data_IF_416952740778
#
_entry.id   IF_416952740778
#
_cell.length_a   1.000
_cell.length_b   1.000
_cell.length_c   1.000
_cell.angle_alpha   90.00
_cell.angle_beta   90.00
_cell.angle_gamma   90.00
#
_symmetry.space_group_name_H-M   'P 1'
#
loop_
_entity.id
_entity.type
_entity.pdbx_description
1 polymer ?
#
# COMPACT_ATOMS: atom_id res chain seq x y z
N UNK A 1 11.54 -1.79 6.77
CA UNK A 1 9.99 -1.85 6.65
C UNK A 1 8.76 -3.13 7.00
N UNK A 2 8.20 -3.29 7.64
CA UNK A 2 7.58 -4.65 7.35
C UNK A 2 6.16 -4.09 7.21
N UNK A 3 5.75 -3.74 6.12
CA UNK A 3 4.18 -3.89 5.96
C UNK A 3 3.35 -5.04 5.82
N UNK A 4 2.94 -5.52 6.74
CA UNK A 4 2.26 -6.71 7.31
C UNK A 4 1.01 -7.03 5.79
N UNK A 5 1.03 -7.57 5.12
CA UNK A 5 -0.09 -8.68 3.89
C UNK A 5 -1.36 -8.53 4.80
N UNK A 6 -1.20 -8.39 5.74
CA UNK A 6 -2.67 -8.19 6.79
C UNK A 6 -3.16 -6.98 7.31
N UNK A 7 -2.07 -5.96 6.33
CA UNK A 7 -2.96 -4.62 6.66
C UNK A 7 -4.10 -3.82 6.02
N UNK A 8 -4.78 -3.45 6.55
CA UNK A 8 -6.22 -3.19 5.86
C UNK A 8 -5.61 -2.48 4.86
N UNK A 9 -7.38 -2.78 3.93
CA UNK A 9 -7.66 -2.04 2.86
C UNK A 9 -7.48 -0.89 2.58
N UNK A 10 -6.58 0.23 1.27
CA UNK A 10 -6.92 1.12 1.37
C UNK A 10 -5.76 1.54 3.02
N UNK A 11 -4.63 1.51 3.51
CA UNK A 11 -3.45 1.82 4.30
C UNK A 11 -2.54 2.10 3.44
N UNK A 12 -1.81 3.03 4.08
CA UNK A 12 -0.19 3.43 3.74
C UNK A 12 0.90 2.73 4.30
N UNK A 13 1.82 2.00 4.12
CA UNK A 13 2.51 1.30 5.27
C UNK A 13 3.34 2.36 5.35
N UNK A 14 3.64 2.63 6.56
CA UNK A 14 4.96 3.75 7.24
C UNK A 14 5.36 3.10 8.54
N UNK A 15 6.94 3.19 8.03
CA UNK A 15 7.31 2.96 9.74
C UNK A 15 8.41 4.18 10.30
N UNK A 16 8.06 4.08 11.58
CA UNK A 16 8.69 5.17 12.77
C UNK A 16 9.88 4.32 13.16
N UNK A 17 10.73 5.09 13.71
CA UNK A 17 11.56 4.80 14.29
C UNK A 17 12.50 6.15 14.85
N UNK A 18 12.30 5.87 16.19
CA UNK A 18 12.32 7.07 17.41
C UNK A 18 13.14 6.29 18.42
N UNK A 19 14.17 7.24 19.50
CA UNK A 19 14.65 7.43 20.49
C UNK A 19 13.91 8.31 21.29
N UNK A 20 12.89 9.38 20.62
CA UNK A 20 12.05 10.32 21.14
C UNK A 20 12.79 11.62 21.28
N UNK A 21 13.89 11.55 21.40
CA UNK A 21 14.76 12.89 21.81
C UNK A 21 15.35 13.42 20.86
N UNK A 22 15.97 12.83 19.74
CA UNK A 22 16.88 13.65 19.18
C UNK A 22 17.01 12.98 17.46
N UNK A 23 16.32 11.78 17.55
CA UNK A 23 16.21 11.06 15.46
C UNK A 23 14.56 10.55 16.15
N UNK A 24 13.59 11.09 14.35
CA UNK A 24 12.97 10.70 14.09
C UNK A 24 12.99 9.95 12.82
N UNK A 25 13.02 8.80 12.21
CA UNK A 25 13.08 8.27 11.24
C UNK A 25 11.77 7.93 10.97
N UNK A 26 11.27 8.43 9.67
CA UNK A 26 10.29 7.76 8.68
C UNK A 26 10.99 6.93 7.58
N UNK A 27 10.32 6.23 7.46
CA UNK A 27 9.99 5.10 6.42
C UNK A 27 8.45 4.99 5.43
N UNK A 28 8.60 5.23 4.43
CA UNK A 28 7.24 5.31 3.66
C UNK A 28 7.32 5.07 2.09
N UNK A 29 6.49 4.14 1.02
CA UNK A 29 6.43 4.45 0.31
C UNK A 29 5.97 5.32 -0.90
N UNK A 30 6.78 6.28 -1.60
CA UNK A 30 6.68 7.23 -2.26
C UNK A 30 5.66 7.05 -3.67
N UNK A 31 4.31 8.16 -3.98
CA UNK A 31 4.04 7.76 -5.68
C UNK A 31 5.06 7.28 -6.65
N UNK A 32 6.42 7.58 -6.56
CA UNK A 32 7.29 6.59 -7.43
C UNK A 32 7.19 5.59 -7.09
N UNK A 33 6.83 4.62 -6.36
CA UNK A 33 6.85 3.04 -5.91
C UNK A 33 8.08 2.84 -5.18
N UNK A 34 9.25 3.93 -5.12
CA UNK A 34 10.29 3.71 -3.92
C UNK A 34 9.98 3.96 -2.41
N UNK A 35 10.66 2.84 -2.20
CA UNK A 35 10.84 3.29 -0.29
C UNK A 35 11.89 4.74 -0.57
N UNK A 36 10.81 5.86 0.48
CA UNK A 36 11.38 6.55 0.93
C UNK A 36 11.92 7.07 2.46
N UNK A 37 13.24 7.32 2.49
CA UNK A 37 13.18 7.77 3.65
C UNK A 37 13.66 9.36 3.96
N UNK A 38 13.11 9.65 5.62
CA UNK A 38 12.67 11.05 5.80
C UNK A 38 13.61 10.70 7.15
N UNK A 39 14.50 11.74 8.18
CA UNK A 39 14.66 12.09 9.26
C UNK A 39 14.59 13.32 9.70
N UNK A 40 14.00 13.62 11.10
CA UNK A 40 13.79 14.86 11.58
C UNK A 40 15.06 14.75 12.95
N UNK A 41 15.72 15.87 13.36
CA UNK A 41 16.29 16.03 14.15
C UNK A 41 15.55 16.66 15.77
N UNK A 42 13.91 17.80 15.35
CA UNK A 42 13.40 18.50 15.54
C UNK A 42 12.12 17.95 16.38
N UNK A 43 12.12 17.60 17.50
CA UNK A 43 10.70 16.45 17.57
C UNK A 43 9.36 17.45 17.38
N UNK A 44 9.34 18.61 16.86
CA UNK A 44 8.13 19.38 16.45
C UNK A 44 8.02 18.98 15.29
N UNK A 45 9.07 19.35 14.14
CA UNK A 45 8.87 18.61 13.12
C UNK A 45 8.34 17.31 12.68
N UNK A 46 8.84 16.31 13.48
CA UNK A 46 8.31 15.13 13.69
C UNK A 46 6.87 14.74 13.52
N UNK A 47 6.32 15.62 14.82
CA UNK A 47 5.13 15.40 15.19
C UNK A 47 4.17 16.52 14.36
N UNK A 48 4.71 17.67 13.67
CA UNK A 48 3.80 18.05 12.45
C UNK A 48 3.82 17.16 11.45
N UNK A 49 4.88 16.22 10.80
CA UNK A 49 4.76 15.16 10.05
C UNK A 49 3.77 14.92 10.17
N UNK A 50 3.67 14.03 11.47
CA UNK A 50 2.76 12.63 11.55
C UNK A 50 1.55 13.15 11.74
N UNK A 51 0.92 14.51 11.58
CA UNK A 51 -0.10 14.93 11.63
C UNK A 51 -0.48 15.07 10.24
N UNK A 52 0.72 15.56 9.35
CA UNK A 52 0.27 15.59 7.70
C UNK A 52 0.27 14.26 6.89
N UNK A 53 0.97 13.25 7.68
CA UNK A 53 0.42 11.88 7.46
C UNK A 53 -0.70 11.22 7.51
N UNK A 54 -1.12 11.85 8.68
CA UNK A 54 -2.84 10.58 9.22
C UNK A 54 -3.70 11.27 9.08
N UNK A 55 -3.50 12.70 8.44
CA UNK A 55 -4.75 12.86 7.96
C UNK A 55 -5.15 12.13 6.42
N UNK A 56 -6.12 11.59 6.22
CA UNK A 56 -6.40 11.27 4.78
C UNK A 56 -7.21 12.64 3.91
N UNK A 57 -5.99 13.90 3.78
CA UNK A 57 -6.89 14.45 2.54
C UNK A 57 -6.67 13.21 1.60
N UNK A 58 -7.38 14.17 0.52
CA UNK A 58 -8.14 13.51 -0.97
C UNK A 58 -6.90 13.72 -1.64
N UNK A 59 -6.12 13.29 -2.99
CA UNK A 59 -5.26 13.71 -3.95
C UNK A 59 -3.94 15.02 -4.04
N UNK A 60 -4.54 16.03 -3.50
CA UNK A 60 -4.25 17.38 -3.87
C UNK A 60 -4.34 17.93 -2.53
N UNK A 61 -3.83 17.72 -0.79
CA UNK A 61 -3.51 18.67 -0.04
C UNK A 61 -1.97 18.21 0.22
N UNK A 62 -1.31 19.03 -0.77
CA UNK A 62 -0.09 18.86 -0.35
C UNK A 62 0.07 19.73 0.99
N UNK A 63 0.39 19.56 2.05
CA UNK A 63 0.89 20.08 3.44
C UNK A 63 1.88 20.09 3.04
N UNK A 64 2.23 22.11 2.91
CA UNK A 64 3.57 22.57 2.73
C UNK A 64 3.85 22.55 4.10
N UNK A 65 4.38 21.12 4.39
CA UNK A 65 5.61 21.43 5.14
C UNK A 65 7.01 22.07 4.92
N UNK A 66 6.98 23.41 5.46
CA UNK A 66 8.02 24.30 4.77
C UNK A 66 9.39 23.77 5.18
N UNK A 67 9.95 23.10 5.87
CA UNK A 67 11.14 22.31 5.84
C UNK A 67 11.26 20.60 5.22
N UNK A 68 9.95 20.70 4.52
CA UNK A 68 10.41 19.39 4.29
C UNK A 68 10.34 19.68 2.66
N UNK A 69 10.92 19.51 1.51
CA UNK A 69 11.92 19.43 0.24
C UNK A 69 10.89 19.84 -0.89
N UNK A 70 10.44 18.16 -0.46
CA UNK A 70 9.01 17.65 -1.58
C UNK A 70 7.56 17.90 -1.05
N UNK A 71 6.68 17.50 -2.09
CA UNK A 71 5.01 17.63 -1.41
C UNK A 71 5.29 16.07 -0.97
N UNK A 72 4.65 15.87 -0.03
CA UNK A 72 4.49 14.42 0.91
C UNK A 72 3.36 13.73 -0.06
N UNK A 73 3.87 12.58 -0.31
CA UNK A 73 2.84 12.10 -1.27
C UNK A 73 3.38 10.63 -0.67
N UNK A 74 1.90 9.32 -0.06
CA UNK A 74 2.58 8.33 0.24
C UNK A 74 1.59 7.56 -1.21
N UNK A 75 2.59 6.14 -0.82
CA UNK A 75 1.31 5.52 -2.03
C UNK A 75 0.65 4.42 -1.12
N UNK A 76 -0.68 3.58 -1.69
CA UNK A 76 -1.41 2.90 -0.96
C UNK A 76 -1.04 0.97 -1.04
N UNK A 77 -1.05 0.71 0.03
CA UNK A 77 -0.55 -1.10 -0.41
C UNK A 77 -1.51 -1.20 -1.30
N UNK A 78 -2.69 -1.20 -1.14
CA UNK A 78 -3.53 -1.35 -2.68
C UNK A 78 -2.82 -1.31 -4.33
N UNK A 79 -2.17 -0.09 -4.28
CA UNK A 79 -1.36 0.41 -5.47
C UNK A 79 0.05 -0.36 -5.71
N UNK A 80 0.22 -1.32 -4.61
CA UNK A 80 1.55 -2.22 -4.57
C UNK A 80 0.88 -3.43 -4.70
N UNK A 81 0.55 -4.03 -4.80
CA UNK A 81 -0.93 -5.39 -4.83
C UNK A 81 -1.03 -5.51 -5.73
N UNK A 82 -0.31 -6.30 -6.73
CA UNK A 82 -0.28 -6.71 -8.31
C UNK A 82 -1.65 -7.03 -8.39
N UNK A 83 -3.04 -6.29 -8.65
CA UNK A 83 -4.49 -7.13 -8.98
C UNK A 83 -4.34 -8.32 -10.36
N UNK A 84 -4.96 -9.22 -9.96
CA UNK A 84 -4.95 -10.72 -10.90
C UNK A 84 -5.73 -10.19 -12.46
N UNK A 85 -5.24 -8.87 -12.76
CA UNK A 85 -6.04 -8.48 -14.15
C UNK A 85 -5.34 -8.91 -15.34
N UNK A 86 -3.82 -8.85 -15.48
CA UNK A 86 -2.73 -9.14 -16.63
C UNK A 86 -2.53 -10.62 -16.71
N UNK A 87 -2.14 -10.81 -17.92
CA UNK A 87 -1.56 -11.86 -18.39
C UNK A 87 -1.03 -13.09 -17.59
N UNK A 88 -0.48 -12.19 -16.35
CA UNK A 88 0.46 -13.12 -15.52
C UNK A 88 -0.65 -13.41 -14.13
N UNK A 89 -1.87 -13.40 -14.44
CA UNK A 89 -2.98 -13.87 -13.04
C UNK A 89 -2.75 -14.99 -12.34
N UNK A 90 -2.62 -16.31 -13.24
CA UNK A 90 -2.46 -17.24 -12.92
C UNK A 90 -1.07 -17.51 -12.08
N UNK A 91 0.30 -16.89 -12.51
CA UNK A 91 1.20 -16.95 -11.58
C UNK A 91 0.92 -16.18 -10.09
N UNK A 92 0.12 -15.12 -10.69
CA UNK A 92 0.18 -14.30 -9.25
C UNK A 92 -0.62 -15.24 -7.83
N UNK A 93 -1.49 -16.12 -8.58
CA UNK A 93 -2.86 -16.66 -7.68
C UNK A 93 -1.87 -17.68 -6.85
N UNK A 94 -1.01 -18.73 -7.95
CA UNK A 94 0.20 -19.53 -7.57
C UNK A 94 0.92 -18.31 -6.41
N UNK A 95 1.54 -17.61 -6.81
CA UNK A 95 2.56 -17.27 -5.52
C UNK A 95 2.03 -17.18 -4.05
N UNK A 96 0.42 -16.25 -4.43
CA UNK A 96 -0.11 -16.27 -3.40
C UNK A 96 -0.67 -17.67 -2.56
N UNK A 97 -0.59 -18.45 -3.21
CA UNK A 97 -1.03 -19.79 -3.23
C UNK A 97 0.11 -20.80 -2.02
N UNK A 98 1.07 -20.80 -2.19
CA UNK A 98 2.59 -20.72 -1.78
C UNK A 98 3.00 -19.85 -0.83
N UNK A 99 2.58 -18.94 -0.20
CA UNK A 99 2.03 -17.90 1.14
C UNK A 99 0.95 -18.47 1.78
N UNK A 100 0.41 -19.26 1.68
CA UNK A 100 -1.12 -19.28 2.19
C UNK A 100 -1.28 -19.65 3.72
N UNK A 101 -0.10 -20.23 4.50
CA UNK A 101 0.54 -20.19 5.72
C UNK A 101 0.77 -18.30 6.26
N UNK A 102 1.02 -17.72 5.64
CA UNK A 102 1.64 -16.48 5.98
C UNK A 102 0.26 -15.43 5.47
N UNK A 103 -0.54 -16.08 4.82
CA UNK A 103 -1.65 -15.19 4.69
C UNK A 103 -3.05 -15.25 5.54
N UNK A 104 -4.04 -14.16 5.37
CA UNK A 104 -5.07 -13.44 6.22
C UNK A 104 -6.13 -15.15 5.12
N UNK A 105 -6.77 -15.80 5.30
CA UNK A 105 -7.41 -16.80 5.01
C UNK A 105 -8.89 -16.26 4.06
N UNK A 106 -9.24 -14.77 4.26
CA UNK A 106 -10.41 -13.95 4.12
C UNK A 106 -9.38 -13.27 2.61
N UNK A 107 -8.36 -12.91 2.80
CA UNK A 107 -7.54 -11.94 1.99
C UNK A 107 -7.27 -13.37 0.50
N UNK A 108 -6.85 -14.50 1.02
CA UNK A 108 -6.61 -15.50 0.16
C UNK A 108 -7.72 -15.50 -0.59
N UNK A 109 -9.29 -15.64 0.25
CA UNK A 109 -10.34 -15.83 -0.38
C UNK A 109 -10.53 -15.20 -1.45
N UNK A 110 -10.49 -13.82 -0.90
CA UNK A 110 -10.79 -12.63 -2.17
C UNK A 110 -10.15 -13.04 -3.32
N UNK A 111 -9.01 -13.25 -3.16
CA UNK A 111 -7.96 -13.24 -4.22
C UNK A 111 -8.48 -14.42 -5.43
N UNK A 112 -8.94 -15.36 -4.68
CA UNK A 112 -9.21 -16.74 -5.50
C UNK A 112 -10.69 -16.23 -6.37
N UNK A 113 -11.78 -15.81 -5.81
CA UNK A 113 -12.77 -14.94 -5.97
C UNK A 113 -12.58 -13.79 -7.11
N UNK A 114 -11.67 -13.24 -7.23
CA UNK A 114 -11.53 -11.81 -8.02
C UNK A 114 -10.84 -12.90 -9.12
N UNK A 115 -10.03 -14.17 -8.90
CA UNK A 115 -9.01 -14.94 -10.10
C UNK A 115 -10.23 -15.50 -10.83
N UNK A 116 -11.17 -16.05 -9.94
CA UNK A 116 -12.23 -16.82 -10.94
C UNK A 116 -13.71 -16.37 -11.68
N UNK A 117 -13.66 -14.70 -11.17
CA UNK A 117 -14.51 -14.05 -11.99
C UNK A 117 -13.95 -13.62 -13.18
N UNK A 118 -12.58 -13.47 -13.25
CA UNK A 118 -11.23 -13.11 -14.38
C UNK A 118 -12.11 -14.37 -15.40
N UNK A 119 -11.48 -15.24 -15.05
CA UNK A 119 -11.37 -16.62 -15.62
C UNK A 119 -12.95 -17.00 -16.73
N UNK A 120 -13.80 -16.90 -15.79
CA UNK A 120 -15.57 -16.73 -16.53
C UNK A 120 -15.70 -15.61 -17.51
N UNK A 121 -15.11 -14.26 -16.93
CA UNK A 121 -15.31 -13.24 -18.15
C UNK A 121 -14.62 -13.57 -19.37
N UNK A 122 -13.55 -13.87 -19.11
CA UNK A 122 -12.47 -14.37 -20.07
C UNK A 122 -12.99 -15.39 -21.15
N UNK A 123 -13.87 -16.56 -20.66
CA UNK A 123 -14.69 -17.49 -21.65
C UNK A 123 -15.82 -16.70 -22.49
N UNK A 124 -16.15 -16.68 -23.75
CA UNK A 124 -16.76 -16.30 -24.72
C UNK A 124 -18.22 -16.04 -24.04
N UNK A 125 -18.64 -17.37 -23.94
CA UNK A 125 -19.82 -17.74 -23.47
C UNK A 125 -20.32 -17.53 -22.60
N UNK A 126 -19.75 -16.53 -21.67
CA UNK A 126 -20.23 -16.33 -20.25
C UNK A 126 -20.05 -14.45 -20.20
N UNK A 127 -18.66 -14.19 -20.96
CA UNK A 127 -18.31 -12.84 -20.96
C UNK A 127 -19.66 -11.66 -20.89
N UNK A 128 -20.81 -11.66 -21.30
CA UNK A 128 -22.01 -11.03 -21.69
C UNK A 128 -23.16 -11.33 -20.19
N UNK A 129 -23.39 -12.04 -19.20
CA UNK A 129 -23.31 -11.95 -18.18
C UNK A 129 -22.91 -11.17 -17.40
N UNK A 130 -21.92 -10.39 -17.40
CA UNK A 130 -21.00 -9.78 -16.57
C UNK A 130 -20.18 -8.74 -16.50
N UNK A 131 -21.25 -8.28 -18.02
CA UNK A 131 -20.48 -6.63 -18.69
C UNK A 131 -21.32 -5.75 -17.93
#
# INVERSE_FOLDING_TARGET
MCASIKAPLGCYPMSLLTDLNDVWHFCYFSDKSVLTQVTFEYPKNAIDFIKAAIVDQPEHAIFPLSYFPEPFKKMRVDDFLLRPVDGHAAELIENYELMADELEPEFLMARRMEYAQHLVQSIPMYAHMYA
#
